data_IF_858189317572
#
_entry.id   IF_858189317572
#
_cell.length_a   1.000
_cell.length_b   1.000
_cell.length_c   1.000
_cell.angle_alpha   90.00
_cell.angle_beta   90.00
_cell.angle_gamma   90.00
#
_symmetry.space_group_name_H-M   'P 1'
#
loop_
_entity.id
_entity.type
_entity.pdbx_description
1 polymer ?
#
# COMPACT_ATOMS: atom_id res chain seq x y z
N UNK A 1 -22.64 15.70 2.71
CA UNK A 1 -23.52 14.08 2.34
C UNK A 1 -23.91 13.90 0.71
N UNK A 2 -22.35 13.61 -0.03
CA UNK A 2 -22.81 13.12 -1.10
C UNK A 2 -23.58 12.18 -1.15
N UNK A 3 -24.91 12.20 -1.95
CA UNK A 3 -25.76 11.15 -1.47
C UNK A 3 -25.35 9.99 -1.81
N UNK A 4 -25.84 9.11 -0.76
CA UNK A 4 -25.67 7.08 -1.76
C UNK A 4 -25.83 7.02 -2.97
N UNK A 5 -26.99 7.21 -3.14
CA UNK A 5 -27.75 7.13 -4.44
C UNK A 5 -27.19 7.18 -5.84
N UNK A 6 -26.17 8.51 -5.76
CA UNK A 6 -25.40 9.19 -6.93
C UNK A 6 -24.15 8.39 -7.19
N UNK A 7 -23.63 7.51 -5.87
CA UNK A 7 -22.59 6.36 -6.19
C UNK A 7 -22.82 5.13 -6.86
N UNK A 8 -24.14 4.73 -5.85
CA UNK A 8 -24.77 3.70 -6.84
C UNK A 8 -25.00 4.11 -8.46
N UNK A 9 -25.83 5.15 -8.70
CA UNK A 9 -25.95 5.47 -10.21
C UNK A 9 -24.68 5.32 -10.66
N UNK A 10 -23.91 5.92 -10.23
CA UNK A 10 -22.50 5.68 -11.41
C UNK A 10 -21.94 4.58 -11.39
N UNK A 11 -22.26 3.75 -10.35
CA UNK A 11 -21.42 2.29 -10.61
C UNK A 11 -22.80 1.59 -11.54
N UNK A 12 -24.26 1.78 -11.59
CA UNK A 12 -24.60 1.39 -12.93
C UNK A 12 -24.44 1.59 -14.09
N UNK A 13 -23.67 3.06 -13.93
CA UNK A 13 -23.52 3.16 -15.65
C UNK A 13 -22.44 3.34 -16.14
N UNK A 14 -21.41 2.28 -14.96
CA UNK A 14 -20.23 1.11 -15.75
C UNK A 14 -20.44 0.21 -16.28
N UNK A 15 -21.59 -0.46 -15.86
CA UNK A 15 -22.12 -1.33 -16.32
C UNK A 15 -22.74 -1.02 -18.44
N UNK A 16 -22.81 0.19 -18.63
CA UNK A 16 -23.33 1.21 -19.98
C UNK A 16 -22.82 0.59 -21.10
N UNK A 17 -23.48 0.23 -22.33
CA UNK A 17 -22.78 -0.32 -23.62
C UNK A 17 -22.11 0.96 -24.47
N UNK A 18 -22.12 1.73 -23.81
CA UNK A 18 -21.87 3.52 -24.36
C UNK A 18 -20.51 3.24 -23.65
N UNK A 19 -19.10 3.59 -24.81
CA UNK A 19 -18.21 3.94 -23.86
C UNK A 19 -17.92 5.16 -22.90
N UNK A 20 -18.08 6.37 -23.64
CA UNK A 20 -18.24 7.45 -23.16
C UNK A 20 -19.30 7.84 -21.78
N UNK A 21 -20.32 7.07 -21.48
CA UNK A 21 -20.95 7.11 -20.06
C UNK A 21 -20.35 6.26 -19.42
N UNK A 22 -19.11 4.78 -19.73
CA UNK A 22 -18.99 4.21 -18.69
C UNK A 22 -17.59 5.56 -18.23
N UNK A 23 -16.87 5.71 -19.04
CA UNK A 23 -15.43 6.67 -19.20
C UNK A 23 -16.18 8.01 -18.00
N UNK A 24 -16.89 8.41 -18.53
CA UNK A 24 -17.68 9.68 -17.40
C UNK A 24 -17.66 9.17 -16.20
N UNK A 25 -18.46 7.86 -16.24
CA UNK A 25 -18.67 7.25 -14.88
C UNK A 25 -17.38 7.26 -13.93
N UNK A 26 -16.63 6.28 -14.52
CA UNK A 26 -14.90 5.88 -13.97
C UNK A 26 -14.51 7.27 -13.34
N UNK A 27 -14.57 8.18 -14.35
CA UNK A 27 -13.95 9.32 -13.98
C UNK A 27 -14.51 9.80 -12.43
N UNK A 28 -15.73 10.28 -13.06
CA UNK A 28 -16.03 10.66 -11.39
C UNK A 28 -16.42 9.94 -10.27
N UNK A 29 -16.31 8.23 -10.70
CA UNK A 29 -15.89 7.41 -9.26
C UNK A 29 -14.21 7.94 -8.43
N UNK A 30 -13.07 8.11 -9.62
CA UNK A 30 -11.91 8.30 -9.20
C UNK A 30 -12.30 9.65 -8.66
N UNK A 31 -12.92 10.98 -8.62
CA UNK A 31 -13.07 11.90 -8.27
C UNK A 31 -13.00 12.09 -7.07
N UNK A 32 -14.52 11.46 -6.88
CA UNK A 32 -15.22 10.55 -5.24
C UNK A 32 -13.79 10.34 -4.36
N UNK A 33 -13.07 9.17 -4.70
CA UNK A 33 -11.83 8.43 -3.88
C UNK A 33 -12.71 7.38 -3.07
N UNK A 34 -11.79 7.50 -1.90
CA UNK A 34 -12.66 6.80 -0.61
C UNK A 34 -13.75 6.93 -0.39
N UNK A 35 -14.53 7.52 -0.71
CA UNK A 35 -16.19 7.44 -0.45
C UNK A 35 -17.00 6.31 -1.05
N UNK A 36 -16.07 5.95 -2.12
CA UNK A 36 -16.94 5.09 -3.39
C UNK A 36 -16.73 3.88 -2.84
N UNK A 37 -15.34 3.23 -2.45
CA UNK A 37 -14.58 2.51 -2.24
C UNK A 37 -15.26 1.20 -1.14
N UNK A 38 -16.25 1.50 -0.43
CA UNK A 38 -17.35 0.16 -0.10
C UNK A 38 -18.03 -0.05 -0.83
N UNK A 39 -19.15 0.80 -1.46
CA UNK A 39 -19.74 0.62 -3.00
C UNK A 39 -19.31 0.05 -3.88
N UNK A 40 -17.75 0.55 -4.60
CA UNK A 40 -17.12 -0.75 -5.44
C UNK A 40 -16.78 -2.23 -5.18
N UNK A 41 -16.61 -2.01 -3.93
CA UNK A 41 -16.19 -3.40 -3.13
C UNK A 41 -17.41 -4.54 -3.12
N UNK A 42 -18.28 -4.08 -2.52
CA UNK A 42 -19.86 -4.58 -3.17
C UNK A 42 -20.24 -4.97 -4.11
N UNK A 43 -19.76 -4.00 -5.61
CA UNK A 43 -20.48 -4.35 -6.83
C UNK A 43 -19.43 -4.91 -6.95
N UNK A 44 -17.85 -5.16 -6.55
CA UNK A 44 -17.18 -6.08 -7.35
C UNK A 44 -17.27 -7.58 -7.04
N UNK A 45 -18.09 -8.14 -6.02
CA UNK A 45 -18.27 -9.28 -5.26
C UNK A 45 -19.93 -9.68 -5.44
N UNK A 46 -21.31 -8.82 -5.59
CA UNK A 46 -22.36 -8.87 -5.78
C UNK A 46 -22.36 -9.17 -7.51
N UNK A 47 -22.35 -10.32 -8.40
CA UNK A 47 -22.36 -10.36 -9.38
C UNK A 47 -24.12 -9.88 -10.13
N UNK A 48 -24.09 -8.89 -11.22
CA UNK A 48 -25.79 -9.17 -12.00
C UNK A 48 -25.14 -9.05 -13.31
N UNK A 49 -24.14 -8.39 -14.20
CA UNK A 49 -23.84 -8.59 -15.04
C UNK A 49 -22.48 -8.89 -16.03
N UNK A 50 -21.44 -8.86 -14.87
CA UNK A 50 -20.01 -9.37 -15.19
C UNK A 50 -18.87 -8.34 -15.60
N UNK A 51 -19.85 -7.37 -16.33
CA UNK A 51 -18.96 -5.99 -17.16
C UNK A 51 -18.95 -5.25 -15.72
N UNK A 52 -20.02 -4.51 -14.85
CA UNK A 52 -19.95 -4.00 -13.66
C UNK A 52 -18.80 -4.69 -12.65
N UNK A 53 -18.41 -5.57 -12.53
CA UNK A 53 -18.27 -6.42 -11.59
C UNK A 53 -16.20 -5.92 -11.95
N UNK A 54 -16.03 -6.39 -13.09
CA UNK A 54 -14.63 -5.91 -13.61
C UNK A 54 -14.63 -4.49 -13.56
N UNK A 55 -15.72 -3.88 -13.97
CA UNK A 55 -15.17 -2.40 -13.79
C UNK A 55 -14.85 -1.49 -12.02
N UNK A 56 -15.96 -2.03 -11.57
CA UNK A 56 -15.98 -2.26 -10.15
C UNK A 56 -14.60 -2.37 -9.26
N UNK A 57 -13.80 -3.51 -9.84
CA UNK A 57 -12.39 -3.48 -9.48
C UNK A 57 -11.69 -2.71 -9.61
N UNK A 58 -11.86 -2.35 -11.11
CA UNK A 58 -10.58 -1.59 -11.72
C UNK A 58 -10.86 -0.28 -11.08
N UNK A 59 -11.78 0.41 -10.48
CA UNK A 59 -11.59 1.62 -10.29
C UNK A 59 -11.61 2.18 -8.77
N UNK A 60 -11.66 1.05 -8.30
CA UNK A 60 -11.46 0.20 -6.66
C UNK A 60 -9.89 0.10 -6.50
N UNK A 61 -9.19 -0.55 -7.81
CA UNK A 61 -7.91 -0.51 -7.37
C UNK A 61 -7.01 0.39 -7.62
N UNK A 62 -7.82 1.26 -8.65
CA UNK A 62 -7.29 2.69 -9.18
C UNK A 62 -7.12 3.71 -7.83
N UNK A 63 -8.26 3.67 -7.06
CA UNK A 63 -8.46 4.73 -6.05
C UNK A 63 -7.46 4.25 -4.99
N UNK A 64 -7.49 2.51 -4.54
CA UNK A 64 -6.28 2.22 -3.66
C UNK A 64 -5.30 2.30 -4.13
N UNK A 65 -4.63 2.66 -5.25
CA UNK A 65 -3.52 2.81 -5.40
C UNK A 65 -2.60 4.00 -5.14
N UNK A 66 -4.25 5.18 -5.55
CA UNK A 66 -3.48 6.85 -5.74
C UNK A 66 -3.64 6.93 -4.25
N UNK A 67 -4.64 6.18 -2.92
CA UNK A 67 -4.69 6.64 -1.92
C UNK A 67 -2.91 6.39 -0.64
N UNK A 68 -2.58 4.98 -1.35
CA UNK A 68 -1.72 3.96 -0.97
C UNK A 68 -0.47 5.41 -1.59
N UNK A 69 -0.74 5.72 -2.61
CA UNK A 69 0.74 6.66 -2.92
C UNK A 69 0.77 7.94 -2.28
N UNK A 70 -0.64 8.64 -2.39
CA UNK A 70 -0.55 9.98 -1.34
C UNK A 70 -0.19 9.66 0.20
N UNK A 71 -0.48 7.96 0.72
CA UNK A 71 0.04 8.14 2.32
C UNK A 71 1.66 7.76 1.91
N UNK A 72 2.63 7.61 1.33
CA UNK A 72 3.43 7.49 1.27
C UNK A 72 4.20 9.10 0.90
N UNK A 73 3.07 9.87 0.12
CA UNK A 73 4.17 11.09 -0.08
C UNK A 73 3.83 11.83 1.12
N UNK A 74 2.59 11.80 1.98
CA UNK A 74 2.73 12.13 3.12
C UNK A 74 3.71 12.18 4.34
N UNK A 75 3.72 10.47 4.42
CA UNK A 75 4.77 9.75 5.07
C UNK A 75 6.41 10.81 4.71
N UNK A 76 6.89 10.65 3.41
CA UNK A 76 8.25 11.24 2.98
C UNK A 76 8.03 13.09 3.38
N UNK A 77 7.30 13.64 3.89
CA UNK A 77 7.01 14.96 4.53
C UNK A 77 7.50 15.05 5.84
N UNK A 78 7.30 13.51 6.67
CA UNK A 78 7.60 13.66 7.83
C UNK A 78 9.00 13.80 8.80
N UNK A 79 9.62 14.05 9.53
CA UNK A 79 10.87 14.14 10.30
C UNK A 79 10.46 12.53 10.79
N UNK A 80 12.02 12.33 10.75
CA UNK A 80 12.39 10.55 11.12
C UNK A 80 11.48 10.42 12.68
N UNK A 81 11.72 10.95 13.48
CA UNK A 81 11.14 11.03 14.91
C UNK A 81 9.60 11.13 14.73
N UNK A 82 8.96 11.35 13.70
CA UNK A 82 7.55 11.27 13.64
C UNK A 82 6.83 10.41 13.11
N UNK A 83 7.80 8.97 12.53
CA UNK A 83 7.22 8.26 11.68
C UNK A 83 7.10 6.74 13.14
N UNK A 84 5.89 6.37 12.72
CA UNK A 84 5.67 5.02 13.50
C UNK A 84 6.22 3.90 11.87
N UNK A 85 6.86 3.61 12.30
CA UNK A 85 7.79 2.46 11.44
C UNK A 85 6.86 1.39 11.38
N UNK A 86 6.18 0.95 12.35
CA UNK A 86 5.06 -0.08 12.23
C UNK A 86 3.97 -0.01 11.70
N UNK A 87 3.40 1.07 11.53
CA UNK A 87 2.23 1.74 10.77
C UNK A 87 2.98 2.06 8.94
N UNK A 88 4.05 2.19 8.75
CA UNK A 88 4.43 2.73 7.56
C UNK A 88 4.80 0.90 6.91
N UNK A 89 5.01 -0.13 7.87
CA UNK A 89 4.80 -1.35 7.06
C UNK A 89 3.76 -2.21 6.86
N UNK A 90 2.84 -1.62 7.69
CA UNK A 90 1.12 -1.67 7.43
C UNK A 90 1.03 -1.23 5.60
N UNK A 91 1.05 0.06 5.95
CA UNK A 91 0.61 0.64 4.66
C UNK A 91 1.40 0.22 3.39
N UNK A 92 2.60 -0.49 3.46
CA UNK A 92 3.40 -1.10 2.57
C UNK A 92 2.41 -2.49 2.56
N UNK A 93 1.95 -2.91 3.52
CA UNK A 93 1.54 -4.63 3.11
C UNK A 93 0.25 -4.31 2.30
N UNK A 94 -0.42 -3.44 2.07
CA UNK A 94 -1.49 -3.01 1.66
C UNK A 94 -1.70 -2.97 -0.12
N UNK A 95 -0.59 -2.83 -0.55
CA UNK A 95 -0.21 -3.19 -1.55
C UNK A 95 -0.43 -4.76 -2.47
N UNK A 96 0.04 -5.53 -1.41
CA UNK A 96 -0.21 -6.99 -1.23
C UNK A 96 -1.92 -7.64 -1.26
N UNK A 97 -2.24 -6.78 0.44
CA UNK A 97 -3.21 -7.57 0.71
C UNK A 97 -4.21 -6.03 1.12
N UNK A 98 -4.79 -5.62 -0.24
CA UNK A 98 -5.55 -3.99 -0.32
C UNK A 98 -6.77 -4.44 0.92
N UNK A 99 -7.61 -5.50 1.05
CA UNK A 99 -8.01 -5.35 2.75
C UNK A 99 -7.72 -6.04 4.14
N UNK A 100 -6.41 -5.83 4.34
CA UNK A 100 -5.77 -6.16 5.11
C UNK A 100 -6.42 -5.61 6.44
N UNK A 101 -6.94 -6.77 7.47
CA UNK A 101 -7.28 -6.79 8.61
C UNK A 101 -5.96 -6.41 9.25
N UNK A 102 -5.57 -5.17 10.11
CA UNK A 102 -3.89 -5.29 10.68
C UNK A 102 -4.41 -4.83 12.19
N UNK A 103 -5.16 -5.47 12.83
CA UNK A 103 -5.51 -4.98 14.51
C UNK A 103 -5.02 -6.68 14.83
N UNK A 104 -5.33 -7.83 14.29
CA UNK A 104 -4.86 -8.92 14.40
C UNK A 104 -3.15 -8.77 14.54
N UNK A 105 -2.50 -8.24 13.52
CA UNK A 105 -1.17 -8.37 13.57
C UNK A 105 -0.55 -7.61 14.59
N UNK A 106 -0.95 -5.86 14.57
CA UNK A 106 -1.41 -5.33 15.78
C UNK A 106 -0.74 -6.09 17.38
N UNK A 107 -1.81 -6.35 17.83
CA UNK A 107 -1.54 -7.12 18.44
C UNK A 107 -0.59 -8.04 18.61
N UNK A 108 -0.07 -8.97 17.95
CA UNK A 108 1.13 -9.65 18.15
C UNK A 108 2.44 -9.14 18.07
N UNK A 109 2.57 -8.05 17.38
CA UNK A 109 3.57 -7.20 17.41
C UNK A 109 3.79 -6.62 19.27
N UNK A 110 2.89 -5.99 19.55
CA UNK A 110 3.30 -5.27 20.78
C UNK A 110 3.83 -5.56 22.02
N UNK A 111 3.65 -7.45 22.39
CA UNK A 111 4.60 -7.83 22.88
C UNK A 111 6.10 -7.66 22.17
N UNK A 112 6.83 -7.25 21.16
CA UNK A 112 8.09 -7.03 20.87
C UNK A 112 8.63 -5.71 21.13
N UNK A 113 7.18 -4.67 21.29
CA UNK A 113 7.50 -3.70 22.53
C UNK A 113 8.60 -3.59 24.09
N UNK A 114 8.45 -5.08 24.13
CA UNK A 114 9.09 -5.64 25.49
C UNK A 114 10.08 -6.71 24.83
N UNK A 115 10.53 -6.39 23.29
CA UNK A 115 11.52 -7.69 22.91
C UNK A 115 13.12 -7.71 23.26
N UNK A 116 13.35 -8.80 23.11
CA UNK A 116 15.07 -8.96 24.14
C UNK A 116 15.73 -8.20 23.09
N UNK A 117 16.26 -7.15 24.17
CA UNK A 117 17.24 -6.27 23.97
C UNK A 117 18.74 -6.92 23.07
N UNK A 118 18.43 -7.14 21.39
CA UNK A 118 19.79 -7.24 21.01
C UNK A 118 21.06 -6.71 21.38
N UNK A 119 22.19 -7.65 21.85
CA UNK A 119 23.39 -7.22 22.19
C UNK A 119 24.11 -6.83 21.04
N UNK A 120 24.86 -6.15 20.62
CA UNK A 120 26.29 -6.18 19.88
C UNK A 120 26.56 -7.68 19.45
N UNK A 121 27.05 -8.54 20.68
CA UNK A 121 27.70 -9.93 19.92
C UNK A 121 26.13 -10.84 19.71
N UNK A 122 25.22 -10.52 20.00
CA UNK A 122 23.89 -10.82 19.37
C UNK A 122 23.38 -10.81 17.73
N UNK A 123 24.25 -9.24 17.21
CA UNK A 123 24.21 -8.81 16.34
C UNK A 123 24.69 -9.41 15.39
N UNK A 124 26.57 -9.50 15.53
CA UNK A 124 27.27 -9.89 14.78
C UNK A 124 27.44 -11.59 14.83
N UNK A 125 26.74 -12.64 15.63
CA UNK A 125 26.41 -13.71 15.77
C UNK A 125 25.19 -14.00 14.31
N UNK A 126 24.62 -12.98 14.33
CA UNK A 126 23.49 -13.30 13.32
C UNK A 126 23.89 -13.01 12.29
N UNK A 127 24.63 -11.84 11.97
CA UNK A 127 25.51 -12.01 10.84
C UNK A 127 26.70 -12.72 10.06
N UNK A 128 27.36 -12.88 10.87
CA UNK A 128 28.69 -14.65 10.63
C UNK A 128 27.07 -15.99 10.28
N UNK A 129 26.07 -16.43 11.31
CA UNK A 129 25.68 -16.70 10.69
C UNK A 129 24.50 -16.85 9.31
N UNK A 130 24.84 -15.27 8.71
CA UNK A 130 23.95 -15.54 7.61
C UNK A 130 25.07 -15.48 6.36
N UNK A 131 26.43 -15.38 6.54
CA UNK A 131 27.53 -15.75 5.58
C UNK A 131 28.04 -14.19 5.42
N UNK A 132 27.46 -13.29 6.22
CA UNK A 132 27.78 -11.85 6.16
C UNK A 132 29.11 -11.69 6.92
N UNK A 133 30.32 -10.01 6.83
CA UNK A 133 30.86 -10.14 7.04
C UNK A 133 30.23 -8.67 8.01
N UNK A 134 31.00 -8.90 9.41
CA UNK A 134 30.03 -7.65 10.34
C UNK A 134 30.79 -6.48 9.83
N UNK A 135 30.63 -5.02 10.06
CA UNK A 135 31.02 -4.08 9.82
C UNK A 135 30.34 -2.92 10.75
N UNK A 136 31.25 -1.98 11.85
CA UNK A 136 31.06 -1.27 12.44
C UNK A 136 29.64 -0.31 12.32
N UNK A 137 29.64 0.20 11.01
CA UNK A 137 28.15 0.91 10.17
C UNK A 137 26.97 0.12 10.42
N UNK A 138 27.21 -1.30 10.71
CA UNK A 138 25.58 -2.00 10.41
C UNK A 138 25.03 -1.80 11.86
N UNK A 139 25.73 -1.04 12.76
CA UNK A 139 25.09 -0.69 14.29
C UNK A 139 24.97 0.44 14.55
N UNK A 140 25.08 1.67 13.77
CA UNK A 140 24.63 2.67 12.91
C UNK A 140 23.16 2.99 13.67
N UNK A 141 22.37 3.84 13.88
CA UNK A 141 20.89 4.17 14.02
C UNK A 141 20.56 3.87 12.33
N UNK A 142 19.24 3.17 12.19
CA UNK A 142 19.21 2.90 10.78
C UNK A 142 17.62 4.13 10.99
N UNK A 143 17.43 5.16 9.92
CA UNK A 143 16.77 6.19 10.28
C UNK A 143 15.22 5.56 9.63
N UNK A 144 14.22 5.54 9.96
CA UNK A 144 13.03 5.18 9.71
C UNK A 144 12.50 5.35 8.34
N UNK A 145 13.25 6.43 7.85
CA UNK A 145 13.06 6.62 6.14
C UNK A 145 14.08 5.65 5.06
N UNK A 146 15.36 5.64 6.01
CA UNK A 146 16.61 4.44 5.00
C UNK A 146 15.64 2.94 5.03
N UNK A 147 14.97 2.78 6.66
CA UNK A 147 14.18 1.30 6.84
C UNK A 147 13.07 1.25 5.27
N UNK A 148 12.45 2.13 5.54
CA UNK A 148 10.90 2.16 4.48
C UNK A 148 11.55 1.96 3.11
N UNK A 149 12.82 3.26 2.56
CA UNK A 149 13.32 2.58 2.01
C UNK A 149 14.02 1.22 1.18
N UNK A 150 14.77 0.82 2.01
CA UNK A 150 15.23 -0.69 1.81
C UNK A 150 13.85 -1.57 1.82
N UNK A 151 12.95 -1.31 2.16
CA UNK A 151 11.90 -2.38 2.01
C UNK A 151 11.28 -2.57 1.13
N UNK A 152 11.37 -0.78 0.47
CA UNK A 152 10.08 -0.72 -0.91
C UNK A 152 11.72 -1.30 -1.98
N UNK A 153 12.73 -1.21 -1.75
CA UNK A 153 13.59 -1.84 -3.02
C UNK A 153 13.76 -3.15 -2.65
N UNK A 154 13.33 -3.83 -1.99
CA UNK A 154 13.68 -5.17 -1.45
C UNK A 154 12.51 -5.88 -2.31
N UNK A 155 11.61 -5.18 -1.96
CA UNK A 155 9.51 -5.19 -3.04
C UNK A 155 10.06 -5.01 -4.50
N UNK A 156 10.52 -4.60 -5.37
CA UNK A 156 10.87 -3.39 -6.35
C UNK A 156 11.33 -4.74 -6.83
N UNK A 157 12.87 -5.23 -6.10
CA UNK A 157 13.86 -6.87 -6.58
C UNK A 157 13.15 -7.79 -6.88
N UNK A 158 11.67 -8.35 -6.16
CA UNK A 158 11.17 -9.05 -5.55
C UNK A 158 10.04 -9.06 -6.95
N UNK A 159 9.22 -8.31 -7.00
CA UNK A 159 8.52 -8.04 -8.21
C UNK A 159 8.73 -8.38 -9.51
N UNK A 160 10.24 -7.91 -9.93
CA UNK A 160 10.81 -7.83 -10.88
C UNK A 160 11.17 -9.53 -11.05
N UNK A 161 11.88 -9.95 -10.37
CA UNK A 161 11.53 -11.70 -10.51
C UNK A 161 10.36 -12.37 -10.97
N UNK A 162 9.23 -11.89 -10.48
CA UNK A 162 7.91 -12.39 -10.88
C UNK A 162 7.16 -11.75 -11.97
N UNK A 163 8.06 -10.57 -12.97
CA UNK A 163 7.43 -9.65 -14.05
C UNK A 163 5.78 -9.27 -13.64
N UNK A 164 5.71 -8.52 -12.57
CA UNK A 164 4.55 -7.86 -12.21
C UNK A 164 4.90 -6.59 -12.48
N UNK A 165 4.58 -6.35 -13.39
CA UNK A 165 5.14 -4.80 -13.83
C UNK A 165 3.86 -3.65 -13.45
N UNK A 166 2.78 -3.96 -13.18
CA UNK A 166 1.49 -3.27 -12.71
C UNK A 166 2.29 -2.86 -11.34
N UNK A 167 2.60 -3.99 -10.54
CA UNK A 167 3.22 -3.20 -8.91
C UNK A 167 4.63 -3.10 -8.63
N UNK A 168 5.49 -2.96 -9.93
CA UNK A 168 6.76 -2.47 -10.09
C UNK A 168 6.20 -0.71 -10.24
N UNK A 169 5.35 -0.85 -11.16
CA UNK A 169 4.97 0.69 -11.61
C UNK A 169 4.26 1.69 -10.08
N UNK A 170 3.83 0.98 -9.44
CA UNK A 170 3.20 1.46 -8.31
C UNK A 170 4.63 1.55 -6.81
N UNK A 171 5.06 0.49 -6.91
CA UNK A 171 6.08 0.70 -5.63
C UNK A 171 7.72 1.98 -6.26
N UNK A 172 7.64 2.03 -7.52
CA UNK A 172 8.28 3.36 -7.98
C UNK A 172 8.09 4.47 -7.87
N UNK A 173 6.46 4.37 -7.87
CA UNK A 173 5.86 5.88 -7.77
C UNK A 173 5.49 6.29 -5.75
N UNK A 174 5.92 4.90 -5.15
CA UNK A 174 5.93 5.29 -3.73
C UNK A 174 7.46 5.51 -3.35
N UNK A 175 8.01 4.75 -4.29
CA UNK A 175 9.63 5.37 -3.80
C UNK A 175 9.84 6.95 -4.01
N UNK A 176 9.53 7.51 -5.41
CA UNK A 176 9.52 8.68 -5.51
C UNK A 176 8.92 9.40 -4.67
N UNK A 177 7.63 8.91 -4.48
CA UNK A 177 7.21 9.39 -3.34
C UNK A 177 7.38 9.85 -1.75
N UNK A 178 8.35 9.06 -1.61
CA UNK A 178 8.99 9.12 0.05
C UNK A 178 10.44 9.59 -0.01
N UNK A 179 11.04 10.17 -1.16
CA UNK A 179 11.99 11.69 -1.41
C UNK A 179 11.28 12.12 -1.80
N UNK A 180 10.33 13.53 -1.36
CA UNK A 180 9.74 14.84 -2.51
C UNK A 180 11.14 15.58 -2.09
N UNK A 181 11.36 16.07 -3.65
CA UNK A 181 11.82 17.19 -3.90
C UNK A 181 12.25 18.54 -3.60
#
# INVERSE_FOLDING_TARGET
>A
MLANGEIQALITLLGDDDTHVRNVARERLLQIGEPATAFLREAGRADLEGKIRIEARHVLAKIRQEDLIGSFYLLGLLEDEQIDLEQAVFLLARLGYPDLDIAPYQQELQPFNRGRTLTRTDCVALLYRANHPFHESFLEPARPHDIIARLIRNLIFAYHYRDDHAKLDVLNRICQALEPS
#
